data_IF_962364698471
#
_entry.id   IF_962364698471
#
_cell.length_a   1.000
_cell.length_b   1.000
_cell.length_c   1.000
_cell.angle_alpha   90.00
_cell.angle_beta   90.00
_cell.angle_gamma   90.00
#
_symmetry.space_group_name_H-M   'P 1'
#
loop_
_entity.id
_entity.type
_entity.pdbx_description
1 polymer ?
#
# COMPACT_ATOMS: atom_id res chain seq x y z
N UNK A 1 16.83 -15.25 8.80
CA UNK A 1 15.33 -14.61 8.12
C UNK A 1 14.38 -13.60 8.64
N UNK A 2 14.74 -12.45 8.35
CA UNK A 2 14.36 -11.27 8.67
C UNK A 2 12.99 -11.32 8.50
N UNK A 3 11.93 -11.71 9.38
CA UNK A 3 10.73 -11.41 9.54
C UNK A 3 10.31 -10.05 9.23
N UNK A 4 10.39 -9.71 7.55
CA UNK A 4 9.48 -7.84 7.79
C UNK A 4 8.60 -7.57 8.34
N UNK A 5 8.06 -6.86 9.24
CA UNK A 5 7.25 -6.42 10.42
C UNK A 5 6.09 -5.74 9.35
N UNK A 6 4.85 -5.77 9.44
CA UNK A 6 3.70 -5.15 8.77
C UNK A 6 3.81 -3.29 8.60
N UNK A 7 4.90 -3.05 10.08
CA UNK A 7 4.93 -1.66 9.92
C UNK A 7 6.46 -1.48 9.00
N UNK A 8 7.09 -2.19 9.49
CA UNK A 8 8.20 -2.00 8.20
C UNK A 8 7.89 -2.47 6.73
N UNK A 9 7.01 -2.85 6.28
CA UNK A 9 6.57 -2.76 4.89
C UNK A 9 5.79 -1.97 4.30
N UNK A 10 4.71 -1.23 5.61
CA UNK A 10 4.52 0.39 5.22
C UNK A 10 5.49 1.15 5.36
N UNK A 11 6.73 1.40 6.06
CA UNK A 11 7.39 2.03 6.19
C UNK A 11 8.10 2.06 4.45
N UNK A 12 8.49 0.96 3.95
CA UNK A 12 8.93 0.92 2.86
C UNK A 12 7.95 1.19 1.49
N UNK A 13 7.11 1.20 1.67
CA UNK A 13 5.92 1.88 0.88
C UNK A 13 6.28 3.23 0.63
N UNK A 14 6.04 3.47 1.97
CA UNK A 14 5.96 5.57 2.12
C UNK A 14 7.74 5.93 1.51
N UNK A 15 8.69 4.71 1.64
CA UNK A 15 9.55 5.63 1.35
C UNK A 15 9.96 5.26 -0.51
N UNK A 16 9.53 3.98 -1.01
CA UNK A 16 9.76 3.86 -2.44
C UNK A 16 8.83 5.00 -3.13
N UNK A 17 7.65 5.47 -2.70
CA UNK A 17 6.93 6.40 -3.30
C UNK A 17 7.36 7.76 -3.18
N UNK A 18 8.03 7.97 -1.99
CA UNK A 18 8.81 9.37 -1.73
C UNK A 18 9.98 9.42 -2.99
N UNK A 19 10.49 8.22 -2.99
CA UNK A 19 11.55 8.30 -3.99
C UNK A 19 11.11 8.52 -5.52
N UNK A 20 10.14 8.50 -5.44
CA UNK A 20 9.51 8.54 -7.37
C UNK A 20 9.92 7.57 -8.38
N UNK A 21 10.58 6.28 -7.86
CA UNK A 21 10.94 5.16 -8.46
C UNK A 21 10.07 4.62 -8.72
N UNK A 22 9.90 3.32 -9.50
CA UNK A 22 8.91 2.18 -9.88
C UNK A 22 9.59 1.14 -8.55
N UNK A 23 8.42 0.82 -8.18
CA UNK A 23 8.17 -0.38 -6.97
C UNK A 23 7.37 -1.35 -7.25
N UNK A 24 7.98 -2.98 -6.56
CA UNK A 24 6.68 -3.77 -6.43
C UNK A 24 6.23 -3.69 -4.92
N UNK A 25 4.90 -3.63 -4.99
CA UNK A 25 4.41 -4.65 -3.65
C UNK A 25 4.36 -5.98 -4.10
N UNK A 26 4.74 -6.85 -3.52
CA UNK A 26 4.93 -8.32 -3.29
C UNK A 26 4.06 -8.92 -2.05
N UNK A 27 2.42 -9.41 -2.77
CA UNK A 27 1.90 -10.15 -1.54
C UNK A 27 2.17 -11.54 -1.23
N UNK A 28 2.64 -12.43 -0.91
CA UNK A 28 2.44 -13.75 -0.17
C UNK A 28 1.04 -14.15 -0.01
N UNK A 29 0.75 -15.38 -0.06
CA UNK A 29 -0.70 -15.77 0.27
C UNK A 29 -1.34 -15.31 1.87
N UNK A 30 0.14 -16.02 2.74
CA UNK A 30 0.26 -16.20 3.93
C UNK A 30 1.59 -15.09 5.03
N UNK A 31 2.02 -14.43 3.81
CA UNK A 31 2.62 -13.70 4.61
C UNK A 31 2.73 -12.31 4.60
N UNK A 32 3.36 -11.13 5.35
CA UNK A 32 3.53 -9.71 5.22
C UNK A 32 3.54 -9.54 3.65
N UNK A 33 2.92 -8.38 3.23
CA UNK A 33 3.77 -7.91 2.28
C UNK A 33 5.11 -7.15 2.25
N UNK A 34 5.72 -6.96 0.80
CA UNK A 34 7.11 -6.77 1.09
C UNK A 34 7.50 -6.06 -0.14
N UNK A 35 8.11 -4.85 0.07
CA UNK A 35 8.27 -3.79 -0.98
C UNK A 35 9.67 -3.87 -1.71
N UNK A 36 9.74 -3.87 -3.06
CA UNK A 36 10.85 -4.06 -3.55
C UNK A 36 11.05 -2.89 -4.80
N UNK A 37 12.40 -1.92 -5.02
CA UNK A 37 12.66 -1.26 -5.59
C UNK A 37 12.47 -1.93 -7.09
N UNK A 38 12.44 -1.20 -8.06
CA UNK A 38 12.90 -2.19 -9.43
C UNK A 38 14.06 -1.41 -9.84
N UNK A 39 15.22 -2.04 -10.20
CA UNK A 39 16.35 -1.17 -10.61
C UNK A 39 16.44 -0.84 -11.72
N UNK A 40 17.36 0.23 -12.16
CA UNK A 40 16.71 0.45 -13.68
C UNK A 40 17.58 -0.34 -14.61
N UNK A 41 17.48 -1.73 -14.34
CA UNK A 41 17.86 -3.24 -15.15
C UNK A 41 16.88 -4.01 -14.95
N UNK A 42 16.79 -5.43 -15.56
CA UNK A 42 16.25 -6.44 -15.58
C UNK A 42 16.03 -7.20 -14.62
N UNK A 43 14.73 -7.35 -13.89
CA UNK A 43 14.50 -7.90 -12.94
C UNK A 43 14.02 -9.23 -12.40
N UNK A 44 14.64 -10.71 -12.04
CA UNK A 44 13.83 -11.54 -12.31
C UNK A 44 12.79 -11.80 -11.12
N UNK A 45 11.99 -13.01 -11.03
CA UNK A 45 11.01 -13.63 -10.17
C UNK A 45 10.97 -14.91 -10.55
N UNK A 46 10.96 -15.69 -9.14
CA UNK A 46 11.17 -16.79 -9.37
C UNK A 46 11.26 -17.29 -7.76
N UNK A 47 11.34 -18.84 -7.98
CA UNK A 47 11.21 -19.66 -6.47
C UNK A 47 12.62 -20.03 -6.27
N UNK A 48 13.47 -19.57 -7.48
CA UNK A 48 14.76 -20.00 -6.95
C UNK A 48 15.57 -18.64 -5.83
N UNK A 49 16.26 -18.95 -5.44
CA UNK A 49 17.18 -18.04 -4.53
C UNK A 49 18.12 -17.08 -5.29
N UNK A 50 18.28 -17.69 -6.88
CA UNK A 50 19.05 -16.69 -7.72
C UNK A 50 18.25 -15.87 -8.35
N UNK A 51 16.88 -15.74 -7.65
CA UNK A 51 16.48 -14.48 -8.56
C UNK A 51 16.24 -13.36 -7.45
N UNK A 52 15.79 -12.16 -8.35
CA UNK A 52 16.14 -11.23 -7.74
C UNK A 52 14.57 -10.71 -6.54
N UNK A 53 13.59 -11.26 -6.55
CA UNK A 53 12.63 -11.41 -6.33
C UNK A 53 11.88 -13.27 -6.31
N UNK A 54 12.72 -13.57 -4.65
CA UNK A 54 11.90 -15.05 -4.31
C UNK A 54 10.93 -15.27 -3.92
N UNK A 55 10.43 -16.04 -4.38
CA UNK A 55 8.54 -16.92 -4.14
C UNK A 55 8.35 -17.86 -3.67
N UNK A 56 8.49 -18.33 -2.39
CA UNK A 56 8.07 -19.28 -1.96
C UNK A 56 6.98 -20.30 -1.80
N UNK A 57 6.65 -20.10 -3.32
CA UNK A 57 5.40 -21.48 -3.98
C UNK A 57 6.04 -22.18 -4.42
N UNK A 58 5.34 -23.78 -4.34
CA UNK A 58 5.50 -24.78 -5.45
C UNK A 58 5.19 -24.75 -6.53
N UNK A 59 4.19 -23.49 -6.95
CA UNK A 59 3.68 -23.26 -8.37
C UNK A 59 4.31 -22.14 -8.53
N UNK A 60 5.60 -21.91 -8.37
CA UNK A 60 6.36 -20.77 -9.16
C UNK A 60 7.45 -21.65 -9.11
N UNK A 61 7.51 -21.01 -11.12
CA UNK A 61 8.94 -21.64 -11.47
C UNK A 61 10.49 -20.85 -11.13
N UNK A 62 11.12 -21.91 -11.11
CA UNK A 62 12.49 -21.16 -10.57
C UNK A 62 12.47 -20.00 -10.98
N UNK A 63 12.65 -19.70 -12.08
CA UNK A 63 12.74 -18.65 -12.78
C UNK A 63 11.53 -18.50 -13.59
N UNK A 64 10.29 -17.67 -12.89
CA UNK A 64 9.06 -17.46 -13.72
C UNK A 64 8.35 -16.52 -14.29
N UNK A 65 8.89 -15.11 -14.07
CA UNK A 65 9.03 -13.87 -14.80
C UNK A 65 10.17 -13.14 -14.94
N UNK A 66 10.21 -12.35 -16.05
CA UNK A 66 11.19 -11.15 -15.98
C UNK A 66 10.34 -9.61 -16.31
N UNK A 67 10.79 -8.65 -15.32
CA UNK A 67 10.34 -7.30 -15.26
C UNK A 67 11.52 -6.79 -15.93
N UNK A 68 11.32 -5.56 -16.93
CA UNK A 68 12.88 -4.67 -17.77
C UNK A 68 12.23 -3.59 -17.74
N UNK A 69 13.04 -2.08 -17.90
CA UNK A 69 12.86 -1.05 -18.30
C UNK A 69 12.60 -1.51 -19.54
N UNK A 70 11.50 -0.42 -20.36
CA UNK A 70 11.66 0.10 -21.53
C UNK A 70 11.32 1.25 -21.43
N UNK A 71 11.41 2.14 -23.35
CA UNK A 71 11.40 3.09 -23.16
C UNK A 71 10.00 3.89 -22.28
N UNK A 72 9.82 4.76 -21.87
CA UNK A 72 9.04 5.16 -20.97
C UNK A 72 8.07 4.46 -20.06
N UNK A 73 9.09 3.50 -19.72
CA UNK A 73 8.29 2.28 -18.63
C UNK A 73 8.78 1.06 -18.46
N UNK A 74 7.59 0.07 -17.91
CA UNK A 74 8.43 -1.33 -17.65
C UNK A 74 7.45 -2.03 -18.58
N UNK A 75 8.15 -3.54 -18.82
CA UNK A 75 7.71 -4.38 -18.92
C UNK A 75 7.67 -5.37 -18.83
N UNK A 76 6.58 -6.96 -18.63
CA UNK A 76 6.74 -8.36 -17.70
C UNK A 76 6.65 -9.15 -19.21
N UNK A 77 7.62 -10.60 -19.03
CA UNK A 77 6.92 -11.50 -19.75
C UNK A 77 7.29 -13.04 -18.72
N UNK A 78 6.53 -13.80 -19.16
CA UNK A 78 6.68 -14.85 -18.51
C UNK A 78 7.21 -15.88 -19.06
N UNK A 79 8.76 -16.58 -18.37
CA UNK A 79 9.59 -17.15 -18.76
C UNK A 79 8.91 -18.43 -17.74
N UNK A 80 8.02 -19.03 -17.07
CA UNK A 80 7.46 -20.13 -16.22
C UNK A 80 7.32 -20.93 -16.99
N UNK A 81 7.28 -22.12 -16.50
CA UNK A 81 6.71 -23.54 -16.94
C UNK A 81 5.14 -23.44 -17.32
N UNK A 82 4.91 -23.45 -18.31
CA UNK A 82 3.44 -23.18 -19.15
C UNK A 82 2.26 -23.71 -18.14
N UNK A 83 2.74 -24.95 -17.36
CA UNK A 83 1.35 -25.22 -16.23
C UNK A 83 0.67 -23.99 -15.77
N UNK A 84 1.00 -23.47 -14.94
CA UNK A 84 0.69 -22.45 -13.89
C UNK A 84 0.41 -20.84 -14.80
N UNK A 85 1.71 -20.65 -14.95
CA UNK A 85 1.82 -19.51 -15.82
C UNK A 85 1.70 -18.12 -15.18
N UNK A 86 1.81 -16.57 -16.29
CA UNK A 86 1.70 -15.80 -15.73
C UNK A 86 0.40 -15.06 -16.04
N UNK A 87 -0.28 -13.97 -15.14
CA UNK A 87 -1.67 -13.32 -15.16
C UNK A 87 -1.23 -11.85 -14.54
N UNK A 88 -1.70 -11.31 -15.47
CA UNK A 88 -2.25 -9.57 -15.41
C UNK A 88 -3.33 -8.84 -15.48
N UNK A 89 -3.92 -8.25 -14.44
CA UNK A 89 -5.45 -7.99 -14.10
C UNK A 89 -6.14 -9.06 -13.97
N UNK A 90 -5.91 -10.57 -13.89
CA UNK A 90 -6.57 -11.53 -14.60
C UNK A 90 -6.80 -12.18 -15.74
N UNK A 91 -6.05 -11.65 -16.76
CA UNK A 91 -5.57 -12.14 -18.24
C UNK A 91 -4.00 -12.65 -17.99
N UNK A 92 -4.09 -14.04 -18.72
CA UNK A 92 -3.08 -14.82 -18.82
C UNK A 92 -2.56 -13.89 -20.05
N UNK A 93 -0.74 -13.90 -19.31
CA UNK A 93 0.04 -13.11 -20.79
C UNK A 93 0.89 -14.29 -21.61
N UNK A 94 0.91 -14.34 -22.97
CA UNK A 94 1.60 -15.08 -23.63
C UNK A 94 2.78 -14.61 -24.57
N UNK A 95 3.03 -13.53 -23.93
CA UNK A 95 4.46 -12.26 -24.44
C UNK A 95 5.11 -11.10 -23.85
N UNK A 96 5.95 -10.94 -24.31
CA UNK A 96 5.55 -9.28 -23.24
C UNK A 96 4.49 -8.62 -23.37
N UNK A 97 4.53 -7.86 -22.20
CA UNK A 97 3.58 -7.07 -21.58
C UNK A 97 3.90 -5.78 -21.12
N UNK A 98 3.60 -4.65 -21.24
CA UNK A 98 3.91 -3.44 -20.70
C UNK A 98 3.04 -3.12 -19.40
N UNK A 99 3.81 -2.83 -18.39
CA UNK A 99 3.22 -2.68 -17.21
C UNK A 99 2.85 -0.88 -17.13
N UNK A 100 1.48 -1.20 -16.17
CA UNK A 100 1.06 0.50 -15.79
C UNK A 100 0.77 0.00 -14.40
N UNK A 101 1.18 1.87 -13.95
CA UNK A 101 1.12 2.07 -12.67
C UNK A 101 -0.33 1.05 -12.12
N UNK A 102 -0.25 0.76 -10.96
CA UNK A 102 -1.24 -0.39 -10.66
C UNK A 102 -1.84 -1.70 -11.00
N UNK A 103 -0.86 -2.13 -12.19
CA UNK A 103 -1.21 -3.27 -12.53
C UNK A 103 -0.70 -4.77 -11.69
N UNK A 104 -2.02 -5.77 -11.25
CA UNK A 104 -1.45 -7.00 -10.31
C UNK A 104 -1.40 -7.72 -11.24
N UNK A 105 0.26 -8.51 -10.79
CA UNK A 105 0.48 -9.51 -12.05
C UNK A 105 0.49 -10.82 -10.63
N UNK A 106 -0.25 -11.94 -11.15
CA UNK A 106 -0.19 -13.01 -10.55
C UNK A 106 0.51 -14.10 -10.72
N UNK A 107 1.23 -15.02 -9.86
CA UNK A 107 2.01 -15.58 -10.19
C UNK A 107 2.46 -17.00 -9.01
N UNK A 108 1.81 -17.97 -9.26
CA UNK A 108 1.47 -19.18 -8.53
C UNK A 108 0.44 -18.41 -7.68
N UNK A 109 0.30 -18.36 -6.34
CA UNK A 109 -0.63 -17.85 -5.32
C UNK A 109 -0.14 -16.46 -4.63
N UNK A 110 0.98 -15.51 -5.28
CA UNK A 110 1.64 -14.91 -5.02
C UNK A 110 1.10 -13.44 -6.00
N UNK A 111 1.01 -12.48 -5.18
CA UNK A 111 0.02 -11.47 -6.03
C UNK A 111 1.56 -10.18 -6.10
N UNK A 112 1.81 -9.51 -7.28
CA UNK A 112 2.58 -8.25 -7.26
C UNK A 112 2.07 -7.02 -7.85
N UNK A 113 1.88 -6.40 -7.11
CA UNK A 113 1.18 -4.96 -7.49
C UNK A 113 2.48 -4.23 -7.72
N UNK A 114 2.29 -3.53 -9.77
CA UNK A 114 3.60 -2.79 -10.22
C UNK A 114 2.96 -0.93 -9.39
N UNK A 115 3.91 -0.41 -8.86
CA UNK A 115 3.46 1.22 -8.98
C UNK A 115 4.70 1.81 -9.52
N UNK A 116 4.13 2.47 -9.97
CA UNK A 116 5.22 4.05 -10.66
C UNK A 116 4.80 5.19 -10.50
N UNK A 117 5.18 5.83 -9.45
CA UNK A 117 4.88 7.17 -9.03
C UNK A 117 5.60 8.33 -10.04
N UNK A 118 6.39 7.84 -11.23
CA UNK A 118 7.11 8.66 -11.43
C UNK A 118 5.92 8.83 -12.98
N UNK A 119 5.63 7.72 -13.37
CA UNK A 119 4.42 7.92 -14.18
C UNK A 119 2.81 8.91 -14.70
N UNK A 120 3.09 10.18 -13.86
CA UNK A 120 1.94 11.04 -13.54
C UNK A 120 1.13 11.16 -14.48
N UNK A 121 -0.37 10.96 -14.20
CA UNK A 121 -1.38 10.90 -14.89
C UNK A 121 -1.28 10.51 -16.54
N UNK A 122 -2.04 9.33 -16.36
CA UNK A 122 -3.17 8.20 -17.44
C UNK A 122 -4.13 7.17 -16.84
N UNK A 123 -5.28 7.48 -16.76
CA UNK A 123 -6.29 6.67 -15.87
C UNK A 123 -6.58 5.97 -14.59
N UNK A 124 -7.01 7.16 -14.03
CA UNK A 124 -7.23 6.92 -12.32
C UNK A 124 -7.66 5.32 -11.93
N UNK A 125 -7.09 5.35 -11.47
CA UNK A 125 -6.63 3.76 -9.90
C UNK A 125 -6.64 4.61 -8.66
N UNK A 126 -7.69 4.68 -8.08
CA UNK A 126 -7.43 5.25 -6.67
C UNK A 126 -6.49 4.03 -5.81
N UNK A 127 -5.60 4.75 -5.00
CA UNK A 127 -4.59 3.96 -4.06
C UNK A 127 -5.61 2.90 -3.14
N UNK A 128 -6.51 2.84 -2.98
CA UNK A 128 -7.53 2.78 -2.20
C UNK A 128 -7.42 0.85 -2.40
N UNK A 129 -7.36 0.66 -3.26
CA UNK A 129 -7.35 -0.84 -3.40
C UNK A 129 -5.58 -1.73 -3.66
N UNK A 130 -4.75 -0.59 -2.50
CA UNK A 130 -3.14 -1.35 -2.60
C UNK A 130 -3.92 -2.58 -1.74
N UNK A 131 -3.50 -3.87 -1.91
CA UNK A 131 -3.41 -5.08 -0.50
C UNK A 131 -2.67 -4.65 0.33
N UNK A 132 -1.96 -3.99 0.59
CA UNK A 132 -0.97 -3.32 2.23
C UNK A 132 -2.27 -2.55 2.72
N UNK A 133 -2.69 -1.82 2.26
CA UNK A 133 -4.28 -1.16 2.56
C UNK A 133 -5.19 -2.12 3.29
N UNK A 134 -5.68 -2.93 2.58
CA UNK A 134 -6.77 -3.94 2.99
C UNK A 134 -6.24 -4.49 3.94
N UNK A 135 -5.17 -5.04 4.33
CA UNK A 135 -4.64 -5.70 4.93
C UNK A 135 -5.13 -5.08 6.49
N UNK A 136 -5.06 -3.66 6.82
CA UNK A 136 -5.77 -2.96 8.04
C UNK A 136 -6.64 -3.51 8.88
N UNK A 137 -6.53 -3.43 9.81
CA UNK A 137 -7.32 -4.22 10.47
C UNK A 137 -8.02 -2.43 11.41
N UNK A 138 -8.37 -1.54 10.90
CA UNK A 138 -8.74 -0.55 11.30
C UNK A 138 -10.69 -0.34 11.59
N UNK A 139 -11.02 -0.96 12.83
CA UNK A 139 -12.10 -0.55 13.61
C UNK A 139 -13.01 0.48 13.20
N UNK A 140 -14.43 0.31 13.14
CA UNK A 140 -15.15 1.32 12.84
C UNK A 140 -14.92 2.67 13.81
N UNK A 141 -14.49 2.54 15.33
CA UNK A 141 -14.41 3.37 16.08
C UNK A 141 -12.47 3.79 15.92
N UNK A 142 -11.82 3.22 14.72
CA UNK A 142 -10.39 3.76 14.92
C UNK A 142 -10.49 4.57 13.79
N UNK A 143 -11.68 4.35 12.49
CA UNK A 143 -11.74 5.27 11.30
C UNK A 143 -12.67 6.20 11.59
N UNK A 144 -13.54 6.30 12.88
CA UNK A 144 -13.97 7.73 13.07
C UNK A 144 -13.12 8.75 13.40
N UNK A 145 -11.99 8.14 14.45
CA UNK A 145 -10.75 8.84 14.99
C UNK A 145 -9.83 9.50 13.96
N UNK A 146 -9.41 8.66 12.57
CA UNK A 146 -8.85 8.57 11.71
C UNK A 146 -9.28 9.86 10.91
N UNK A 147 -10.47 10.01 10.70
CA UNK A 147 -11.59 10.73 9.96
C UNK A 147 -11.70 12.25 10.38
N UNK A 148 -12.10 12.52 11.68
CA UNK A 148 -11.99 13.89 12.70
C UNK A 148 -10.37 13.99 12.89
N UNK A 149 -9.63 13.63 13.03
CA UNK A 149 -8.13 14.01 12.58
C UNK A 149 -7.17 14.34 11.30
N UNK A 150 -7.97 14.15 10.63
CA UNK A 150 -7.84 14.07 9.05
C UNK A 150 -8.55 15.33 8.67
N UNK A 151 -9.74 15.43 9.28
CA UNK A 151 -11.14 16.89 8.78
C UNK A 151 -10.49 18.06 9.07
N UNK A 152 -9.49 18.67 9.05
CA UNK A 152 -8.79 20.15 9.17
C UNK A 152 -8.08 20.32 8.16
N UNK A 153 -7.07 18.91 7.46
CA UNK A 153 -6.50 18.40 6.62
C UNK A 153 -6.77 18.99 5.32
N UNK A 154 -8.67 18.91 5.54
CA UNK A 154 -8.64 18.85 3.92
C UNK A 154 -9.02 20.30 3.37
N UNK A 155 -9.17 21.48 4.37
CA UNK A 155 -9.62 22.76 3.88
C UNK A 155 -8.56 23.35 3.68
N UNK A 156 -8.87 24.89 2.76
CA UNK A 156 -7.89 25.73 2.15
C UNK A 156 -6.85 26.09 3.37
N UNK A 157 -5.79 25.57 2.79
CA UNK A 157 -4.50 26.07 3.68
C UNK A 157 -4.32 24.66 4.42
N UNK A 158 -2.55 24.20 4.43
CA UNK A 158 -2.47 23.33 5.38
C UNK A 158 -2.46 23.99 6.74
N UNK A 159 -3.54 23.23 7.44
CA UNK A 159 -3.81 23.32 9.00
C UNK A 159 -3.62 21.83 9.47
N UNK A 160 -2.54 22.33 10.49
CA UNK A 160 -2.45 20.66 11.32
C UNK A 160 -3.57 19.94 11.77
N UNK A 161 -3.42 18.98 12.17
CA UNK A 161 -4.50 17.68 12.20
C UNK A 161 -5.01 17.69 13.58
N UNK A 162 -6.32 17.91 14.06
CA UNK A 162 -6.73 17.83 14.65
C UNK A 162 -6.63 17.17 15.99
N UNK A 163 -6.69 18.23 17.34
CA UNK A 163 -6.38 17.92 18.81
C UNK A 163 -7.03 16.25 19.37
N UNK A 164 -6.60 16.17 20.32
CA UNK A 164 -7.23 14.98 20.89
C UNK A 164 -8.57 15.66 21.65
N UNK A 165 -8.72 17.06 22.39
CA UNK A 165 -9.71 17.48 22.48
C UNK A 165 -10.77 17.71 21.84
N UNK A 166 -10.56 18.28 20.55
CA UNK A 166 -11.51 18.21 18.99
C UNK A 166 -11.40 16.99 18.67
N UNK A 167 -10.88 15.84 18.47
CA UNK A 167 -11.49 14.63 18.10
C UNK A 167 -12.63 14.19 19.10
N UNK A 168 -12.14 14.53 20.77
CA UNK A 168 -13.10 13.87 21.64
C UNK A 168 -14.33 14.48 21.70
N UNK A 169 -14.54 15.96 21.45
CA UNK A 169 -15.61 16.60 21.10
C UNK A 169 -16.59 16.14 20.29
N UNK A 170 -15.92 15.97 18.75
CA UNK A 170 -16.41 15.88 17.62
C UNK A 170 -17.20 14.52 17.54
N UNK A 171 -16.68 13.52 18.51
CA UNK A 171 -16.73 11.87 18.51
C UNK A 171 -17.72 11.68 19.80
N UNK A 172 -17.58 13.01 20.82
CA UNK A 172 -18.88 12.57 22.38
C UNK A 172 -17.69 11.72 22.76
N UNK A 173 -16.48 11.40 22.77
CA UNK A 173 -15.90 10.70 23.40
C UNK A 173 -15.04 11.27 25.04
N UNK A 174 -14.33 10.40 25.83
CA UNK A 174 -13.40 10.72 26.37
C UNK A 174 -12.11 11.00 25.61
N UNK A 175 -11.06 12.15 26.22
CA UNK A 175 -9.35 12.45 25.44
C UNK A 175 -9.04 11.05 25.61
N UNK A 176 -9.23 10.16 26.94
CA UNK A 176 -8.35 8.92 27.00
C UNK A 176 -8.38 8.19 25.97
N UNK A 177 -9.68 7.73 26.11
CA UNK A 177 -10.42 6.52 24.85
C UNK A 177 -9.70 7.16 23.00
N UNK A 178 -9.60 8.40 23.12
CA UNK A 178 -9.50 9.06 22.04
C UNK A 178 -7.32 8.75 21.61
N UNK A 179 -6.91 8.80 22.92
CA UNK A 179 -5.72 8.68 23.19
C UNK A 179 -5.09 7.06 22.94
N UNK A 180 -5.90 6.35 23.63
CA UNK A 180 -5.84 4.51 23.20
C UNK A 180 -6.08 4.36 21.73
N UNK A 181 -6.68 5.12 20.69
CA UNK A 181 -7.21 4.86 19.62
C UNK A 181 -6.42 5.24 18.58
N UNK A 182 -5.56 6.25 19.08
CA UNK A 182 -4.68 7.13 18.07
C UNK A 182 -3.10 6.43 18.52
N UNK A 183 -3.04 5.76 19.45
CA UNK A 183 -1.59 4.80 19.92
C UNK A 183 -1.98 3.30 19.42
N UNK A 184 -2.91 2.96 19.42
CA UNK A 184 -3.25 1.82 18.27
C UNK A 184 -2.92 1.80 17.13
N UNK A 185 -3.37 3.22 16.50
CA UNK A 185 -3.59 3.73 14.99
C UNK A 185 -1.53 4.07 14.65
N UNK A 186 -1.20 4.77 15.55
CA UNK A 186 0.35 4.97 15.48
C UNK A 186 0.93 3.73 15.25
N UNK A 187 0.87 2.70 15.92
CA UNK A 187 1.18 1.33 16.15
C UNK A 187 0.68 0.45 14.61
N UNK A 188 -0.54 0.85 14.07
CA UNK A 188 -0.94 0.23 12.97
C UNK A 188 0.06 0.82 11.68
N UNK A 189 0.05 2.01 11.76
CA UNK A 189 0.41 2.91 10.58
C UNK A 189 1.82 3.33 11.04
N UNK A 190 3.08 2.83 12.30
CA UNK A 190 4.34 2.90 12.04
C UNK A 190 4.54 4.36 12.51
N UNK A 191 4.02 4.91 12.79
CA UNK A 191 4.44 6.35 13.23
C UNK A 191 4.89 6.34 14.61
N UNK A 192 5.07 5.65 15.10
CA UNK A 192 5.50 5.38 16.91
C UNK A 192 6.82 5.95 16.78
N UNK A 193 7.95 6.31 16.31
CA UNK A 193 8.99 6.98 16.40
C UNK A 193 9.52 8.24 16.12
N UNK A 194 8.40 8.95 15.46
CA UNK A 194 8.44 10.74 15.09
C UNK A 194 7.92 11.50 16.38
N UNK A 195 8.04 12.94 16.46
CA UNK A 195 7.64 13.66 17.78
C UNK A 195 6.13 13.66 17.60
N UNK A 196 5.53 14.01 18.78
CA UNK A 196 3.52 13.77 18.26
C UNK A 196 3.27 14.48 17.76
N UNK A 197 3.46 15.92 17.29
CA UNK A 197 2.94 16.63 16.70
C UNK A 197 3.06 16.16 14.85
N UNK A 198 3.88 15.86 14.70
CA UNK A 198 4.64 15.05 13.27
C UNK A 198 3.97 13.62 13.08
N UNK A 199 3.54 13.05 14.15
CA UNK A 199 3.02 11.47 14.13
C UNK A 199 1.69 11.90 13.67
N UNK A 200 0.72 12.83 14.32
CA UNK A 200 -0.45 12.90 13.75
C UNK A 200 -0.48 13.73 12.33
N UNK A 201 0.47 14.31 12.04
CA UNK A 201 0.17 15.31 10.45
C UNK A 201 0.40 13.83 9.45
N UNK A 202 1.93 13.25 10.06
CA UNK A 202 1.86 11.79 9.10
C UNK A 202 0.87 10.92 9.02
N UNK A 203 0.32 10.75 9.87
CA UNK A 203 -1.43 9.90 10.03
C UNK A 203 -2.33 10.13 9.06
N UNK A 204 -2.68 11.55 9.28
CA UNK A 204 -3.13 12.22 8.33
C UNK A 204 -3.15 12.12 6.81
N UNK A 205 -1.95 12.26 6.64
CA UNK A 205 -1.21 12.61 5.27
C UNK A 205 -1.13 11.18 5.03
N UNK A 206 -0.98 10.09 5.43
CA UNK A 206 -1.12 8.67 5.01
C UNK A 206 -2.76 8.18 4.82
N UNK A 207 -3.07 8.55 6.04
CA UNK A 207 -4.99 8.42 4.94
C UNK A 207 -5.49 8.88 4.26
N UNK A 208 -4.94 10.29 4.27
CA UNK A 208 -5.87 11.04 2.97
C UNK A 208 -5.29 10.31 1.80
N UNK A 209 -3.55 10.59 1.57
CA UNK A 209 -2.64 10.22 0.04
C UNK A 209 -2.92 8.75 0.01
N UNK A 210 -3.16 7.73 0.96
CA UNK A 210 -3.06 6.76 0.14
C UNK A 210 -4.48 5.89 0.31
N UNK A 211 -5.64 6.78 0.62
CA UNK A 211 -6.86 6.44 0.05
C UNK A 211 -7.56 5.21 1.07
N UNK A 212 -7.26 5.49 2.79
CA UNK A 212 -7.71 4.65 3.53
C UNK A 212 -8.29 5.54 4.02
N UNK A 213 -9.30 6.65 3.85
CA UNK A 213 -10.04 7.49 3.76
C UNK A 213 -10.61 7.95 2.56
N UNK A 214 -11.91 7.64 2.08
CA UNK A 214 -12.30 8.18 0.98
C UNK A 214 -13.30 9.28 1.02
N UNK A 215 -14.07 10.04 -0.12
CA UNK A 215 -14.59 11.14 0.02
C UNK A 215 -16.16 10.29 0.85
N UNK A 216 -16.63 9.94 0.56
CA UNK A 216 -18.11 9.21 1.61
C UNK A 216 -17.44 8.91 3.11
N UNK A 217 -16.10 8.44 3.15
CA UNK A 217 -15.69 8.66 5.11
C UNK A 217 -15.99 10.34 5.74
N UNK A 218 -15.92 11.25 4.87
CA UNK A 218 -15.91 12.79 5.20
C UNK A 218 -17.63 13.25 4.99
N UNK A 219 -18.42 12.04 3.89
CA UNK A 219 -20.01 13.00 3.74
C UNK A 219 -20.87 13.18 5.39
N UNK A 220 -21.45 14.25 6.00
CA UNK A 220 -22.31 14.27 6.48
C UNK A 220 -23.27 13.49 6.74
N UNK A 221 -23.34 12.02 7.41
CA UNK A 221 -24.24 11.15 7.40
C UNK A 221 -23.82 9.61 7.14
N UNK A 222 -22.66 9.41 7.03
CA UNK A 222 -22.54 7.75 6.99
C UNK A 222 -21.68 7.41 8.55
N UNK A 223 -22.78 6.82 8.99
CA UNK A 223 -22.57 6.03 10.55
C UNK A 223 -23.92 6.28 11.18
N UNK A 224 -25.43 6.00 10.61
CA UNK A 224 -25.91 5.35 11.84
C UNK A 224 -27.21 4.56 10.48
N UNK A 225 -27.05 3.14 11.29
CA UNK A 225 -27.72 2.36 10.63
C UNK A 225 -26.95 0.92 10.09
N UNK A 226 -26.79 0.16 11.42
CA UNK A 226 -28.00 -0.45 12.09
C UNK A 226 -27.28 -1.84 12.42
#
# INVERSE_FOLDING_TARGET
>A
MSTTSRAQALKDLLAAERAGSPFLVVQPPDAVPVVRPLPGHELTVGRSDACDVVLADARVSRLHLRIWPVPGGWATADDGLPRNGTFVNGTRISGPRRLIDGDVVLVGSCTLTFRDPSAGTIAGTTLADSPLLATLRITPAQRRVLVELSRPCRGPGVTAPATNLAIAEALVLSVDTVKSHLKALFEQFAVGEIPNNAKRARLAEIALGLGVLTEADFAPGATQEG
#
